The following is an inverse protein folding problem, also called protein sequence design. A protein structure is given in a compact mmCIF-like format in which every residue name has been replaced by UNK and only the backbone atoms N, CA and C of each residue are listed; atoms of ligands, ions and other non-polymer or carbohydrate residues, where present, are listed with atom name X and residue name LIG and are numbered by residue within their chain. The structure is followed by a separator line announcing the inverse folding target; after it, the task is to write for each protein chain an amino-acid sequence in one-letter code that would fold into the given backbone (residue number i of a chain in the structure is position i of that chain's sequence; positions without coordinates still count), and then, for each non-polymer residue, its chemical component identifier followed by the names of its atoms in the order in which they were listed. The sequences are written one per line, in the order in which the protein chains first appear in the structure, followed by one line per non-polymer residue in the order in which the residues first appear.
data_IF_662613916378
#
_entry.id   IF_662613916378
#
_cell.length_a   1.000
_cell.length_b   1.000
_cell.length_c   1.000
_cell.angle_alpha   90.00
_cell.angle_beta   90.00
_cell.angle_gamma   90.00
#
_symmetry.space_group_name_H-M   'P 1'
#
loop_
_entity.id
_entity.type
_entity.pdbx_description
1 polymer ?
#
# COMPACT_ATOMS: atom_id res chain seq x y z
N UNK A 1 -7.55 -2.01 -15.35
CA UNK A 1 -8.28 -1.98 -14.06
C UNK A 1 -8.11 -3.47 -13.63
N UNK A 2 -7.76 -4.77 -14.43
CA UNK A 2 -7.75 -5.67 -13.40
C UNK A 2 -6.76 -5.72 -12.63
N UNK A 3 -5.64 -4.88 -12.49
CA UNK A 3 -4.40 -5.28 -12.21
C UNK A 3 -4.38 -4.60 -10.66
N UNK A 4 -5.12 -3.81 -10.90
CA UNK A 4 -5.11 -2.33 -9.90
C UNK A 4 -6.31 -3.07 -9.05
N UNK A 5 -7.64 -4.19 -9.17
CA UNK A 5 -8.71 -4.76 -8.73
C UNK A 5 -7.79 -5.94 -7.51
N UNK A 6 -6.82 -6.48 -8.32
CA UNK A 6 -6.29 -7.79 -7.71
C UNK A 6 -5.11 -7.34 -7.00
N UNK A 7 -4.65 -6.15 -6.85
CA UNK A 7 -3.65 -5.13 -5.72
C UNK A 7 -4.68 -5.12 -4.74
N UNK A 8 -6.05 -4.23 -4.78
CA UNK A 8 -6.83 -4.24 -3.91
C UNK A 8 -7.04 -5.53 -3.34
N UNK A 9 -7.75 -6.32 -3.79
CA UNK A 9 -7.58 -7.72 -3.35
C UNK A 9 -6.74 -8.54 -2.19
N UNK A 10 -5.78 -8.17 -2.84
CA UNK A 10 -3.85 -8.81 -2.31
C UNK A 10 -4.07 -8.22 -0.76
N UNK A 11 -4.43 -6.65 -0.99
CA UNK A 11 -4.82 -5.44 0.68
C UNK A 11 -5.14 -6.29 1.21
N UNK A 12 -7.01 -6.43 0.94
CA UNK A 12 -7.98 -7.24 1.59
C UNK A 12 -7.77 -8.19 2.23
N UNK A 13 -6.80 -9.18 1.90
CA UNK A 13 -7.15 -10.95 2.08
C UNK A 13 -5.84 -10.68 2.98
N UNK A 14 -4.83 -9.88 3.02
CA UNK A 14 -3.75 -9.41 3.94
C UNK A 14 -3.88 -8.96 5.13
N UNK A 15 -5.13 -8.29 4.86
CA UNK A 15 -5.83 -7.18 6.30
C UNK A 15 -6.42 -8.39 6.92
N UNK A 16 -7.09 -9.08 6.28
CA UNK A 16 -8.51 -10.13 7.00
C UNK A 16 -7.31 -11.19 7.62
N UNK A 17 -6.66 -11.36 7.02
CA UNK A 17 -5.66 -12.45 7.21
C UNK A 17 -4.83 -12.74 8.85
N UNK A 18 -5.58 -13.73 9.96
CA UNK A 18 -4.86 -13.51 11.15
C UNK A 18 -3.53 -13.75 11.45
N UNK A 19 -2.98 -12.97 11.67
CA UNK A 19 -1.20 -12.87 12.21
C UNK A 19 -1.08 -14.36 13.01
N UNK A 20 -0.73 -15.42 13.18
CA UNK A 20 -1.02 -16.45 14.60
C UNK A 20 -0.28 -15.76 15.53
N UNK A 21 0.16 -14.69 15.63
CA UNK A 21 0.55 -13.98 17.12
C UNK A 21 -0.38 -13.77 18.22
N UNK A 22 -1.75 -14.28 17.57
CA UNK A 22 -2.36 -14.52 18.96
C UNK A 22 -2.28 -15.58 20.38
N UNK A 23 -1.06 -15.96 20.54
CA UNK A 23 -0.85 -17.08 21.73
C UNK A 23 -1.30 -16.18 22.87
N UNK A 24 -2.41 -16.75 23.38
CA UNK A 24 -2.33 -16.45 25.01
C UNK A 24 -3.02 -14.64 24.81
N UNK A 25 -4.07 -14.41 24.59
CA UNK A 25 -5.01 -13.51 25.31
C UNK A 25 -5.95 -13.99 26.40
N UNK A 26 -5.19 -14.58 27.30
CA UNK A 26 -5.43 -14.61 28.60
C UNK A 26 -4.92 -13.84 29.50
N UNK A 27 -5.39 -13.31 30.38
CA UNK A 27 -5.04 -12.19 31.35
C UNK A 27 -4.66 -11.06 31.19
N UNK A 28 -5.46 -9.98 31.26
CA UNK A 28 -5.33 -8.77 31.67
C UNK A 28 -4.94 -7.54 30.69
N UNK A 29 -4.88 -7.89 29.21
CA UNK A 29 -4.49 -6.64 28.48
C UNK A 29 -5.66 -6.43 27.75
N UNK A 30 -6.74 -6.65 27.55
CA UNK A 30 -8.43 -6.90 27.25
C UNK A 30 -8.71 -4.77 27.09
N UNK A 31 -8.42 -4.14 27.85
CA UNK A 31 -8.59 -2.89 28.20
C UNK A 31 -8.05 -1.63 27.83
N UNK A 32 -7.15 -1.66 27.39
CA UNK A 32 -6.23 -0.58 26.81
C UNK A 32 -6.23 -0.32 25.28
N UNK A 33 -7.19 -0.12 24.35
CA UNK A 33 -7.15 0.53 22.98
C UNK A 33 -6.53 1.90 23.09
N UNK A 34 -4.99 2.06 22.91
CA UNK A 34 -4.63 3.17 22.53
C UNK A 34 -4.92 3.72 21.06
N UNK A 35 -4.49 5.09 20.69
CA UNK A 35 -4.68 6.03 19.83
C UNK A 35 -2.94 6.39 20.09
N UNK A 36 -1.99 5.97 19.15
CA UNK A 36 -0.85 6.24 18.60
C UNK A 36 0.07 7.35 17.40
N UNK A 37 -0.42 8.59 17.98
CA UNK A 37 0.18 9.46 17.00
C UNK A 37 1.56 9.25 16.92
N UNK A 38 2.16 8.92 16.05
CA UNK A 38 3.52 9.04 15.35
C UNK A 38 4.04 9.03 14.06
N UNK A 39 4.94 9.90 13.91
CA UNK A 39 5.64 9.59 12.11
C UNK A 39 6.34 8.10 11.89
N UNK A 40 6.53 7.55 10.84
CA UNK A 40 6.93 6.37 11.20
C UNK A 40 8.87 6.89 10.43
N UNK A 41 9.57 5.98 11.27
CA UNK A 41 11.30 6.95 11.33
C UNK A 41 11.55 6.07 9.71
N UNK A 42 12.31 7.20 9.45
CA UNK A 42 12.63 7.34 8.35
C UNK A 42 13.81 5.86 7.73
N UNK A 43 14.56 5.14 8.68
CA UNK A 43 15.35 4.00 8.68
C UNK A 43 14.17 2.92 8.75
N UNK A 44 12.81 3.22 9.14
CA UNK A 44 12.13 1.95 8.39
C UNK A 44 12.00 1.74 7.37
N UNK A 45 12.27 2.39 6.36
CA UNK A 45 11.92 2.45 5.11
C UNK A 45 12.80 0.99 4.27
N UNK A 46 14.11 1.19 5.17
CA UNK A 46 15.61 0.25 4.59
C UNK A 46 15.37 -1.19 5.74
N UNK A 47 14.65 -1.09 6.44
CA UNK A 47 14.75 -2.41 7.46
C UNK A 47 13.44 -3.32 7.33
N UNK A 48 13.46 -4.45 7.37
CA UNK A 48 12.33 -5.67 7.30
C UNK A 48 11.61 -5.36 8.55
N UNK A 49 10.86 -4.47 8.14
CA UNK A 49 9.81 -4.42 9.82
C UNK A 49 8.51 -4.37 9.66
N UNK A 50 7.51 -4.51 10.36
CA UNK A 50 6.14 -4.52 10.21
C UNK A 50 5.33 -2.95 9.60
N UNK A 51 6.36 -1.55 9.91
CA UNK A 51 6.29 -0.66 9.01
C UNK A 51 6.54 -1.07 7.33
N UNK A 52 7.56 -1.70 7.20
CA UNK A 52 8.11 -1.47 5.81
C UNK A 52 7.24 -2.93 5.06
N UNK A 53 6.51 -3.79 5.93
CA UNK A 53 5.28 -5.07 5.40
C UNK A 53 4.41 -3.70 5.12
N UNK A 54 3.98 -3.07 5.58
CA UNK A 54 2.64 -2.06 4.86
C UNK A 54 2.97 -1.60 4.01
N UNK A 55 4.24 -0.45 3.90
CA UNK A 55 4.66 -0.01 2.31
C UNK A 55 4.27 -1.13 1.31
N UNK A 56 5.02 -2.31 1.41
CA UNK A 56 4.77 -3.29 0.68
C UNK A 56 3.96 -3.74 0.21
N UNK A 57 2.71 -3.47 0.94
CA UNK A 57 1.51 -4.24 0.92
C UNK A 57 0.82 -2.94 -0.13
N UNK A 58 0.97 -2.00 -0.03
CA UNK A 58 0.56 -1.02 -0.83
C UNK A 58 1.41 -0.41 -1.51
N UNK A 59 2.32 -0.75 -2.03
CA UNK A 59 3.16 -0.48 -3.19
C UNK A 59 2.83 -1.09 -4.79
N UNK A 60 2.05 -2.09 -4.56
CA UNK A 60 2.21 -2.87 -6.02
C UNK A 60 0.55 -1.94 -6.34
N UNK A 61 -0.44 -1.39 -5.24
CA UNK A 61 -1.54 -0.86 -5.81
C UNK A 61 -0.96 0.15 -6.33
N UNK A 62 -0.25 1.12 -5.81
CA UNK A 62 0.59 2.42 -6.53
C UNK A 62 1.03 1.95 -7.62
N UNK A 63 1.80 0.87 -7.63
CA UNK A 63 2.03 0.89 -9.17
C UNK A 63 1.38 0.41 -10.04
N UNK A 64 0.52 -0.46 -10.13
CA UNK A 64 -0.98 -0.62 -11.04
C UNK A 64 -1.61 0.68 -10.87
N UNK A 65 -1.81 1.59 -10.36
CA UNK A 65 -2.33 2.79 -10.44
C UNK A 65 -1.13 3.92 -11.51
N UNK A 66 -0.15 3.64 -11.53
CA UNK A 66 0.84 4.55 -12.00
C UNK A 66 1.27 4.04 -13.67
N UNK A 67 0.89 2.87 -13.79
CA UNK A 67 1.15 2.12 -14.87
C UNK A 67 0.14 1.72 -15.38
N UNK A 68 -1.20 1.54 -14.91
CA UNK A 68 -2.16 1.19 -15.95
C UNK A 68 -3.87 2.33 -15.98
N UNK A 69 -3.46 3.37 -14.98
CA UNK A 69 -4.95 4.30 -14.92
C UNK A 69 -4.24 5.55 -16.07
N UNK A 70 -5.21 6.24 -16.63
CA UNK A 70 -4.84 7.31 -17.20
C UNK A 70 -4.53 8.66 -16.25
N UNK A 71 -3.93 9.25 -16.53
CA UNK A 71 -3.61 10.84 -15.61
C UNK A 71 -5.38 11.37 -14.97
N UNK A 72 -6.47 11.50 -15.81
CA UNK A 72 -7.67 11.73 -15.16
C UNK A 72 -7.86 10.82 -14.02
N UNK A 73 -7.46 9.46 -13.76
CA UNK A 73 -8.32 9.39 -12.74
C UNK A 73 -6.75 8.50 -11.73
N UNK A 74 -5.99 9.02 -11.60
CA UNK A 74 -4.57 8.88 -11.03
C UNK A 74 -4.84 9.33 -9.60
N UNK A 75 -5.51 10.53 -10.05
CA UNK A 75 -5.66 11.05 -8.45
C UNK A 75 -6.25 10.76 -7.56
N UNK A 76 -7.63 10.12 -8.15
CA UNK A 76 -9.25 9.31 -7.64
C UNK A 76 -8.48 8.04 -7.31
N UNK A 77 -7.71 7.08 -7.85
CA UNK A 77 -7.26 5.87 -7.44
C UNK A 77 -6.21 6.43 -6.20
N UNK A 78 -5.39 7.30 -6.30
CA UNK A 78 -4.43 7.33 -5.10
C UNK A 78 -5.40 7.51 -3.68
N UNK A 79 -6.23 8.28 -4.44
CA UNK A 79 -7.20 8.57 -2.95
C UNK A 79 -8.02 7.42 -2.02
N UNK A 80 -8.81 6.59 -3.11
CA UNK A 80 -9.24 5.57 -2.91
C UNK A 80 -8.20 4.23 -1.95
N UNK A 81 -7.06 4.40 -2.90
CA UNK A 81 -5.81 3.67 -1.63
C UNK A 81 -5.50 4.21 -0.60
N UNK A 82 -5.67 5.42 -0.54
CA UNK A 82 -4.81 6.28 0.59
C UNK A 82 -6.17 5.97 1.75
N UNK A 83 -7.35 6.29 1.30
CA UNK A 83 -8.80 5.83 1.94
C UNK A 83 -8.59 4.42 2.73
N UNK A 84 -8.60 3.18 1.86
CA UNK A 84 -7.83 1.92 1.97
C UNK A 84 -7.25 1.51 2.71
N UNK A 85 -5.63 2.30 2.94
CA UNK A 85 -4.71 1.98 3.61
C UNK A 85 -5.33 2.66 5.42
N UNK A 86 -5.96 4.05 5.69
CA UNK A 86 -6.27 3.92 6.57
C UNK A 86 -8.01 3.21 6.93
N UNK A 87 -8.69 2.50 6.34
CA UNK A 87 -9.74 1.66 6.63
C UNK A 87 -8.78 0.40 7.04
N UNK A 88 -7.74 -0.37 6.68
CA UNK A 88 -7.00 -1.20 7.35
C UNK A 88 -6.42 -1.11 8.03
N UNK A 89 -6.07 0.09 8.58
CA UNK A 89 -5.56 0.10 10.24
C UNK A 89 -6.71 0.34 11.00
N UNK A 90 -7.90 0.71 11.03
CA UNK A 90 -8.99 1.02 11.33
C UNK A 90 -9.63 -0.66 11.55
N UNK A 91 -9.57 -1.20 10.65
CA UNK A 91 -10.26 -2.54 10.62
C UNK A 91 -9.59 -3.42 11.81
N UNK A 92 -8.19 -3.46 11.80
CA UNK A 92 -6.93 -4.01 12.47
C UNK A 92 -7.50 -3.53 13.94
N UNK A 93 -7.34 -2.80 13.93
CA UNK A 93 -7.73 -1.65 15.62
C UNK A 93 -9.20 -2.80 15.56
N UNK A 94 -9.80 -2.74 15.17
CA UNK A 94 -11.48 -3.19 15.24
C UNK A 94 -11.19 -4.55 15.75
N UNK A 95 -10.93 -5.35 15.06
CA UNK A 95 -10.94 -6.74 14.75
C UNK A 95 -10.10 -7.41 16.28
N UNK A 96 -10.28 -7.65 17.13
CA UNK A 96 -9.01 -8.15 18.76
C UNK A 96 -8.05 -9.52 17.80
N UNK A 97 -8.90 -10.04 17.13
CA UNK A 97 -8.64 -11.71 16.72
C UNK A 97 -7.65 -11.35 16.02
N UNK A 98 -7.36 -10.57 15.49
CA UNK A 98 -5.79 -9.84 14.14
C UNK A 98 -4.74 -9.83 15.09
N UNK A 99 -4.68 -9.34 16.30
CA UNK A 99 -3.92 -9.20 17.58
C UNK A 99 -2.75 -8.11 17.27
N UNK A 100 -3.45 -6.88 17.05
CA UNK A 100 -3.66 -5.25 17.03
C UNK A 100 -4.09 -5.19 18.23
N UNK A 101 -3.79 -4.26 19.23
CA UNK A 101 -4.46 -3.42 20.38
C UNK A 101 -4.46 -2.37 19.90
N UNK A 102 -3.54 -1.35 19.52
CA UNK A 102 -2.90 -0.14 19.24
C UNK A 102 -3.29 0.19 18.11
N UNK A 103 -3.81 1.26 17.62
CA UNK A 103 -4.14 2.16 16.35
C UNK A 103 -2.56 2.92 16.16
N UNK A 104 -2.12 2.90 15.34
CA UNK A 104 -0.88 3.47 14.75
C UNK A 104 -1.14 4.44 13.52
N UNK A 105 -0.71 5.66 13.92
CA UNK A 105 -1.23 6.23 12.56
C UNK A 105 0.54 6.11 11.90
N UNK A 106 1.64 5.86 12.15
CA UNK A 106 2.59 5.70 11.55
C UNK A 106 2.19 4.63 10.24
N UNK A 107 1.65 3.79 10.45
CA UNK A 107 1.31 2.49 9.78
C UNK A 107 0.45 3.37 8.46
N UNK A 108 -0.37 3.84 8.63
CA UNK A 108 -1.17 4.86 7.78
C UNK A 108 -0.52 5.44 6.45
N UNK A 109 0.59 6.45 7.53
CA UNK A 109 1.34 7.41 6.63
C UNK A 109 2.29 6.55 5.65
N UNK A 110 2.73 5.27 6.54
CA UNK A 110 3.71 4.05 5.57
C UNK A 110 3.15 3.72 4.59
N UNK A 111 1.93 3.50 4.88
CA UNK A 111 1.02 3.16 3.37
C UNK A 111 0.92 4.09 2.08
N UNK A 112 0.71 5.51 2.62
CA UNK A 112 0.42 6.14 1.83
C UNK A 112 2.05 6.73 1.15
N UNK A 113 2.88 6.19 1.80
CA UNK A 113 4.06 6.62 0.92
C UNK A 113 4.55 5.61 0.22
N UNK A 114 4.10 4.59 0.75
CA UNK A 114 3.84 3.24 -0.43
C UNK A 114 3.27 3.39 -1.92
N UNK A 115 2.24 3.57 -1.99
CA UNK A 115 1.06 4.45 -3.00
C UNK A 115 1.98 5.42 -3.44
N UNK A 116 1.88 6.42 -3.08
CA UNK A 116 2.97 7.84 -3.45
C UNK A 116 4.51 7.13 -4.50
N UNK A 117 4.83 6.36 -3.75
CA UNK A 117 6.25 5.79 -4.55
C UNK A 117 5.77 4.73 -5.38
N UNK A 118 5.19 3.95 -5.19
CA UNK A 118 4.86 2.43 -6.45
C UNK A 118 4.63 3.36 -7.40
N UNK A 119 3.14 4.53 -7.35
CA UNK A 119 2.89 5.35 -8.37
C UNK A 119 3.58 6.04 -9.54
N UNK A 120 5.16 6.70 -8.97
CA UNK A 120 5.86 7.29 -9.44
C UNK A 120 6.63 6.32 -10.44
N UNK A 121 7.40 5.44 -9.72
CA UNK A 121 7.76 3.86 -10.24
C UNK A 121 6.39 3.60 -11.87
N UNK A 122 5.56 3.18 -11.21
CA UNK A 122 4.51 2.64 -12.60
C UNK A 122 4.58 3.42 -13.46
N UNK A 123 4.49 4.95 -13.38
CA UNK A 123 4.70 5.87 -13.96
C UNK A 123 5.82 5.92 -15.19
N UNK A 124 7.40 6.03 -14.01
CA UNK A 124 8.56 6.36 -14.92
C UNK A 124 8.29 5.15 -16.04
N UNK A 125 7.91 3.86 -15.66
CA UNK A 125 7.54 2.73 -16.40
C UNK A 125 7.42 2.83 -17.73
N UNK A 126 5.97 3.10 -17.37
CA UNK A 126 5.17 3.70 -18.29
C UNK A 126 5.72 4.77 -19.51
N UNK A 127 6.29 5.70 -19.24
CA UNK A 127 7.24 6.91 -19.89
C UNK A 127 8.16 5.65 -20.51
N UNK A 128 9.01 4.95 -19.83
CA UNK A 128 9.82 4.50 -20.78
C UNK A 128 9.39 3.95 -21.58
N UNK A 129 8.30 2.66 -21.33
CA UNK A 129 7.72 2.07 -22.66
C UNK A 129 7.09 2.84 -23.89
N UNK A 130 6.53 4.00 -23.48
CA UNK A 130 5.87 4.76 -24.53
C UNK A 130 7.50 5.29 -25.31
N UNK A 131 8.63 5.46 -25.04
CA UNK A 131 9.49 5.97 -25.50
C UNK A 131 9.95 4.84 -26.34
N UNK A 132 10.12 3.48 -25.76
CA UNK A 132 10.79 2.78 -26.52
C UNK A 132 10.08 2.14 -28.49
N UNK A 133 8.69 2.95 -27.59
CA UNK A 133 7.96 2.39 -28.72
C UNK A 133 8.01 3.10 -29.96
N UNK A 134 7.39 4.64 -29.27
CA UNK A 134 7.30 5.94 -30.33
C UNK A 134 9.46 6.03 -31.23
N UNK A 135 10.64 5.10 -30.73
CA UNK A 135 11.49 4.90 -31.96
C UNK A 135 11.60 3.68 -32.01
N UNK A 136 10.72 2.85 -32.07
CA UNK A 136 10.35 1.66 -33.05
C UNK A 136 9.80 1.65 -34.25
N UNK A 137 8.74 2.88 -34.22
CA UNK A 137 7.75 3.58 -35.23
C UNK A 137 8.85 4.60 -36.24
N UNK A 138 9.72 5.00 -35.42
CA UNK A 138 10.21 6.06 -36.48
C UNK A 138 11.35 4.97 -37.22
N UNK A 139 12.11 3.85 -36.76
CA UNK A 139 12.68 3.55 -37.59
C UNK A 139 11.97 2.62 -38.51
N UNK A 140 10.32 2.56 -38.60
CA UNK A 140 10.26 1.53 -39.64
C UNK A 140 9.55 2.75 -41.05
N UNK A 141 9.25 3.38 -40.62
CA UNK A 141 9.26 4.23 -41.54
C UNK A 141 10.11 5.39 -42.85
N UNK A 142 11.45 4.56 -42.21
CA UNK A 142 12.89 5.60 -42.75
C UNK A 142 13.27 4.35 -43.36
N UNK A 143 13.06 2.74 -43.11
CA UNK A 143 13.26 1.81 -44.40
C UNK A 143 12.40 1.39 -45.44
#
# INVERSE_FOLDING_TARGET
MFFWMASVSVVIAATVTPSGHAPGLNDGLTTTRVWAWSFPAPGALFSVNWQSMNLLLFAPLGVASGLFLRFRHIVGAASIAALLSLAVELVQYMVIPLGRAQFNSATVVIGWVGIVVGMLVGRLVASQIRKTKQKGDQGQLQS
#
